data_IF_511124386896
#
_entry.id   IF_511124386896
#
_cell.length_a   1.000
_cell.length_b   1.000
_cell.length_c   1.000
_cell.angle_alpha   90.00
_cell.angle_beta   90.00
_cell.angle_gamma   90.00
#
_symmetry.space_group_name_H-M   'P 1'
#
loop_
_entity.id
_entity.type
_entity.pdbx_description
1 polymer ?
#
# COMPACT_ATOMS: atom_id res chain seq x y z
N UNK A 1 1.33 -15.89 1.51
CA UNK A 1 2.11 -16.48 1.35
C UNK A 1 2.57 -15.49 0.36
N UNK A 2 3.95 -15.38 0.52
CA UNK A 2 4.90 -14.50 -0.65
C UNK A 2 5.08 -15.45 -1.74
N UNK A 3 4.75 -15.11 -3.25
CA UNK A 3 5.43 -15.83 -3.96
C UNK A 3 6.34 -15.09 -5.25
N UNK A 4 7.52 -14.91 -5.26
CA UNK A 4 8.38 -14.72 -6.51
C UNK A 4 8.14 -14.68 -7.66
N UNK A 5 8.01 -13.99 -8.12
CA UNK A 5 7.29 -14.27 -9.82
C UNK A 5 8.47 -14.86 -10.61
N UNK A 6 9.63 -14.99 -10.84
CA UNK A 6 10.22 -15.95 -11.16
C UNK A 6 10.41 -16.99 -10.71
N UNK A 7 9.81 -17.62 -9.63
CA UNK A 7 9.61 -18.56 -9.34
C UNK A 7 8.08 -19.63 -9.76
N UNK A 8 9.11 -20.21 -11.13
CA UNK A 8 7.84 -20.83 -12.06
C UNK A 8 6.95 -21.96 -11.19
N UNK A 9 7.64 -22.69 -10.31
CA UNK A 9 7.02 -23.67 -9.63
C UNK A 9 6.70 -23.39 -8.88
N UNK A 10 6.31 -21.99 -7.61
CA UNK A 10 5.25 -22.02 -6.84
C UNK A 10 4.29 -21.25 -7.38
N UNK A 11 4.35 -20.40 -8.23
CA UNK A 11 3.60 -20.20 -9.20
C UNK A 11 2.50 -20.73 -9.92
N UNK A 12 3.12 -22.44 -10.14
CA UNK A 12 2.59 -23.17 -11.07
C UNK A 12 1.32 -23.75 -9.52
N UNK A 13 2.35 -24.43 -8.72
CA UNK A 13 1.13 -24.84 -7.21
C UNK A 13 0.11 -23.63 -7.25
N UNK A 14 0.55 -22.67 -7.07
CA UNK A 14 -0.51 -21.40 -6.80
C UNK A 14 -1.78 -21.76 -7.74
N UNK A 15 -1.25 -21.59 -8.76
CA UNK A 15 -2.53 -21.86 -9.61
C UNK A 15 -3.29 -22.49 -10.03
N UNK A 16 -2.94 -24.12 -9.69
CA UNK A 16 -3.21 -25.12 -9.40
C UNK A 16 -4.08 -25.51 -8.26
N UNK A 17 -3.90 -24.37 -7.09
CA UNK A 17 -4.58 -24.54 -5.91
C UNK A 17 -5.70 -23.57 -6.09
N UNK A 18 -5.70 -22.57 -6.40
CA UNK A 18 -6.78 -21.70 -7.24
C UNK A 18 -7.42 -22.51 -7.82
N UNK A 19 -7.44 -23.30 -9.27
CA UNK A 19 -7.89 -23.96 -9.90
C UNK A 19 -8.80 -25.23 -9.43
N UNK A 20 -8.34 -25.61 -8.14
CA UNK A 20 -8.67 -26.84 -7.31
C UNK A 20 -9.82 -25.89 -6.68
N UNK A 21 -9.64 -24.94 -5.69
CA UNK A 21 -11.06 -24.22 -5.33
C UNK A 21 -11.86 -23.73 -6.06
N UNK A 22 -11.74 -23.14 -7.47
CA UNK A 22 -12.95 -22.67 -7.99
C UNK A 22 -13.56 -23.84 -8.76
N UNK A 23 -12.88 -25.13 -9.05
CA UNK A 23 -13.50 -26.44 -9.22
C UNK A 23 -14.57 -26.73 -7.78
N UNK A 24 -14.10 -26.48 -6.74
CA UNK A 24 -14.64 -26.91 -5.59
C UNK A 24 -16.11 -25.56 -5.46
N UNK A 25 -16.56 -25.22 -6.19
CA UNK A 25 -17.41 -23.54 -6.27
C UNK A 25 -17.04 -22.50 -5.35
N UNK A 26 -15.96 -22.22 -5.30
CA UNK A 26 -15.06 -20.86 -4.32
C UNK A 26 -14.83 -20.06 -5.55
N UNK A 27 -14.48 -19.09 -4.89
CA UNK A 27 -13.92 -17.74 -5.83
C UNK A 27 -12.53 -17.15 -5.48
N UNK A 28 -11.72 -16.73 -6.26
CA UNK A 28 -10.53 -15.88 -6.27
C UNK A 28 -10.88 -14.64 -7.20
N UNK A 29 -9.98 -13.71 -6.10
CA UNK A 29 -9.69 -12.06 -6.87
C UNK A 29 -8.36 -12.00 -7.20
N UNK A 30 -8.03 -11.87 -8.32
CA UNK A 30 -6.89 -11.14 -8.91
C UNK A 30 -6.71 -9.43 -8.72
N UNK A 31 -5.85 -8.98 -7.94
CA UNK A 31 -5.36 -7.50 -8.05
C UNK A 31 -4.27 -7.24 -8.65
N UNK A 32 -4.51 -6.08 -9.18
CA UNK A 32 -3.22 -5.62 -10.32
C UNK A 32 -3.41 -4.00 -9.90
N UNK A 33 -2.42 -3.67 -9.76
CA UNK A 33 -2.04 -1.85 -9.63
C UNK A 33 -2.61 -1.01 -11.02
N UNK A 34 -2.46 -1.14 -12.12
CA UNK A 34 -3.07 -0.58 -13.25
C UNK A 34 -3.64 -1.40 -13.97
N UNK A 35 -4.36 -0.54 -14.78
CA UNK A 35 -5.75 -1.18 -15.54
C UNK A 35 -5.37 -1.22 -16.75
N UNK A 36 -4.38 -0.48 -17.81
CA UNK A 36 -4.01 -0.82 -18.82
C UNK A 36 -2.34 -0.68 -18.81
N UNK A 37 -1.75 -1.54 -19.79
CA UNK A 37 -0.01 -1.54 -19.78
C UNK A 37 0.94 -0.17 -20.39
N UNK A 38 0.01 0.82 -21.24
CA UNK A 38 0.18 1.84 -21.60
C UNK A 38 0.31 2.82 -21.45
N UNK A 39 -0.31 3.11 -19.52
CA UNK A 39 -0.53 3.69 -19.08
C UNK A 39 0.78 4.96 -18.01
N UNK A 40 2.02 4.76 -19.07
CA UNK A 40 3.00 5.32 -18.01
C UNK A 40 3.27 6.93 -17.75
N UNK A 41 2.30 7.30 -18.85
CA UNK A 41 2.56 9.22 -18.89
C UNK A 41 1.54 10.06 -18.57
N UNK A 42 0.01 9.10 -18.26
CA UNK A 42 -0.68 9.78 -17.83
C UNK A 42 -1.36 9.93 -16.00
N UNK A 43 -0.30 8.73 -15.39
CA UNK A 43 -0.57 9.06 -13.77
C UNK A 43 0.88 9.60 -13.43
N UNK A 44 1.65 10.02 -13.83
CA UNK A 44 2.98 10.77 -13.86
C UNK A 44 3.05 12.24 -13.61
N UNK A 45 2.09 12.49 -14.77
CA UNK A 45 1.08 14.28 -15.01
C UNK A 45 0.11 14.35 -14.07
N UNK A 46 -0.85 13.30 -13.73
CA UNK A 46 -1.80 14.03 -12.37
C UNK A 46 -0.99 14.00 -10.95
N UNK A 47 -0.37 13.33 -10.63
CA UNK A 47 0.55 13.72 -9.43
C UNK A 47 1.12 14.42 -9.41
N UNK A 48 1.71 15.25 -10.67
CA UNK A 48 2.14 16.20 -10.70
C UNK A 48 1.06 17.90 -10.62
N UNK A 49 0.52 17.50 -11.28
CA UNK A 49 -1.44 18.46 -10.97
C UNK A 49 -2.19 18.84 -9.86
N UNK A 50 -1.98 17.59 -8.85
CA UNK A 50 -2.15 17.57 -8.15
C UNK A 50 -1.53 18.48 -6.99
N UNK A 51 -0.56 18.69 -7.42
CA UNK A 51 -0.12 19.90 -6.33
C UNK A 51 -0.37 21.47 -6.57
N UNK A 52 -1.74 21.83 -6.92
CA UNK A 52 -2.30 23.02 -7.62
C UNK A 52 -3.66 22.86 -7.25
N UNK A 53 -4.23 23.26 -6.08
CA UNK A 53 -5.06 23.05 -5.47
C UNK A 53 -6.89 23.10 -6.40
N UNK A 54 -7.17 22.27 -6.70
CA UNK A 54 -9.00 22.51 -7.17
C UNK A 54 -9.65 21.23 -6.71
N UNK A 55 -10.20 21.02 -5.40
CA UNK A 55 -11.15 19.76 -4.90
C UNK A 55 -12.29 19.59 -6.34
N UNK A 56 -12.30 18.05 -7.03
CA UNK A 56 -13.43 17.90 -7.21
C UNK A 56 -13.23 16.39 -6.75
N UNK A 57 -14.34 15.62 -6.14
CA UNK A 57 -14.24 14.45 -5.26
C UNK A 57 -15.08 13.41 -6.79
N UNK A 58 -13.86 12.15 -6.58
CA UNK A 58 -14.06 11.40 -7.56
C UNK A 58 -12.93 10.59 -8.69
N UNK A 59 -11.81 10.10 -8.03
CA UNK A 59 -11.02 9.09 -8.65
C UNK A 59 -10.32 8.69 -8.06
N UNK A 60 -10.83 7.67 -7.42
CA UNK A 60 -9.65 6.68 -6.55
C UNK A 60 -9.27 5.72 -7.02
N UNK A 61 -7.88 6.18 -7.98
CA UNK A 61 -6.52 5.81 -8.35
C UNK A 61 -6.07 5.66 -6.95
N UNK A 62 -5.95 4.06 -6.81
CA UNK A 62 -5.41 3.39 -5.41
C UNK A 62 -4.21 4.31 -5.76
N UNK A 63 -3.60 5.36 -4.74
CA UNK A 63 -2.32 5.93 -4.39
C UNK A 63 -1.44 4.83 -4.02
N UNK A 64 -0.17 4.43 -4.85
CA UNK A 64 0.30 3.71 -4.65
C UNK A 64 1.14 4.35 -3.10
N UNK A 65 1.75 3.86 -1.90
CA UNK A 65 1.67 4.73 -1.00
C UNK A 65 3.72 5.03 -1.14
N UNK A 66 3.27 6.13 -1.43
CA UNK A 66 5.09 6.84 -2.33
C UNK A 66 5.47 6.77 -0.99
N UNK A 67 4.89 6.83 0.03
CA UNK A 67 5.62 7.22 1.41
C UNK A 67 6.84 6.30 1.60
N UNK A 68 6.70 4.76 1.06
CA UNK A 68 7.88 3.98 1.07
C UNK A 68 8.81 4.20 0.23
N UNK A 69 8.79 4.81 -0.30
CA UNK A 69 9.61 5.05 -1.99
C UNK A 69 10.50 6.46 -1.46
N UNK A 70 10.54 7.12 -0.64
CA UNK A 70 10.86 8.25 0.13
C UNK A 70 12.10 7.91 0.18
N UNK A 71 12.82 7.10 0.64
CA UNK A 71 14.23 6.44 0.27
C UNK A 71 14.85 6.25 -0.80
N UNK A 72 14.51 5.75 -1.79
CA UNK A 72 14.98 5.17 -3.02
C UNK A 72 15.31 6.72 -4.12
N UNK A 73 16.84 6.32 -4.56
CA UNK A 73 17.42 7.31 -6.01
C UNK A 73 16.30 7.17 -6.76
N UNK A 74 16.46 8.61 -7.66
CA UNK A 74 15.83 7.88 -9.26
C UNK A 74 16.30 7.45 -9.70
N UNK A 75 17.35 6.81 -9.88
CA UNK A 75 17.89 5.68 -10.85
C UNK A 75 17.92 4.84 -10.15
N UNK A 76 17.12 3.95 -9.21
CA UNK A 76 16.84 3.02 -8.77
C UNK A 76 15.35 3.12 -9.13
N UNK A 77 14.47 3.75 -9.04
CA UNK A 77 13.00 4.31 -9.55
C UNK A 77 12.98 3.40 -11.24
N UNK A 78 13.73 4.09 -11.60
CA UNK A 78 14.19 3.98 -13.14
C UNK A 78 14.28 2.78 -13.59
N UNK A 79 14.96 1.87 -12.42
CA UNK A 79 14.97 0.53 -13.05
C UNK A 79 14.16 -0.62 -13.00
N UNK A 80 13.08 0.19 -12.37
CA UNK A 80 12.12 -1.04 -11.87
C UNK A 80 11.25 -1.29 -13.02
N UNK A 81 11.06 -3.03 -12.88
CA UNK A 81 10.17 -3.44 -14.35
C UNK A 81 8.76 -2.70 -14.01
N UNK A 82 7.83 -2.38 -15.19
CA UNK A 82 6.44 -1.32 -15.03
C UNK A 82 5.48 -2.39 -14.47
N UNK A 83 4.73 -1.97 -13.53
CA UNK A 83 3.57 -2.48 -12.62
C UNK A 83 2.87 -3.40 -13.77
N UNK A 84 2.22 -5.02 -13.58
CA UNK A 84 1.41 -5.42 -13.73
C UNK A 84 0.06 -4.86 -14.13
N UNK A 85 -0.70 -5.31 -15.10
CA UNK A 85 -2.14 -4.52 -15.79
C UNK A 85 -3.35 -5.64 -15.64
N UNK A 86 -4.39 -4.88 -15.34
CA UNK A 86 -5.84 -6.22 -15.28
C UNK A 86 -5.72 -6.68 -16.74
N UNK A 87 -5.60 -6.09 -17.82
CA UNK A 87 -5.32 -6.43 -19.12
C UNK A 87 -4.72 -7.71 -19.23
N UNK A 88 -3.52 -6.93 -19.16
CA UNK A 88 -2.22 -8.23 -19.45
C UNK A 88 -2.57 -9.16 -18.44
N UNK A 89 -2.79 -9.72 -17.16
CA UNK A 89 -3.20 -10.65 -16.65
C UNK A 89 -4.17 -11.17 -16.38
N UNK A 90 -5.16 -10.67 -17.39
CA UNK A 90 -6.34 -11.30 -17.88
C UNK A 90 -5.86 -12.31 -19.15
N UNK A 91 -5.47 -11.44 -20.33
CA UNK A 91 -4.83 -12.56 -21.32
C UNK A 91 -3.94 -13.47 -20.37
N UNK A 92 -2.59 -13.56 -19.88
CA UNK A 92 -1.70 -14.26 -19.46
C UNK A 92 -2.18 -15.31 -18.34
N UNK A 93 -3.31 -14.94 -17.55
CA UNK A 93 -4.48 -15.95 -16.76
C UNK A 93 -5.25 -16.86 -17.51
N UNK A 94 -5.99 -16.13 -19.29
CA UNK A 94 -6.77 -16.93 -19.78
C UNK A 94 -5.60 -18.12 -20.43
N UNK A 95 -4.58 -17.58 -20.86
CA UNK A 95 -3.52 -18.74 -22.21
C UNK A 95 -3.51 -19.61 -20.85
N UNK A 96 -3.06 -19.96 -19.79
CA UNK A 96 -2.93 -21.00 -18.83
C UNK A 96 -3.69 -21.98 -19.04
N UNK A 97 -3.31 -23.18 -19.32
CA UNK A 97 -3.91 -24.61 -19.01
C UNK A 97 -4.85 -24.54 -18.04
N UNK A 98 -4.32 -24.23 -16.82
CA UNK A 98 -4.83 -24.47 -15.65
C UNK A 98 -6.33 -23.77 -15.49
N UNK A 99 -6.37 -22.94 -16.08
CA UNK A 99 -7.80 -22.14 -16.17
C UNK A 99 -8.97 -21.81 -17.52
N UNK A 100 -8.30 -22.75 -18.50
CA UNK A 100 -9.04 -23.44 -19.90
C UNK A 100 -10.34 -23.94 -19.02
N UNK A 101 -11.26 -22.80 -19.99
CA UNK A 101 -12.82 -22.80 -19.56
C UNK A 101 -13.27 -22.35 -18.26
N UNK A 102 -12.54 -21.63 -17.62
CA UNK A 102 -12.52 -20.80 -16.94
C UNK A 102 -13.30 -19.29 -17.31
N UNK A 103 -14.44 -18.71 -16.69
CA UNK A 103 -14.68 -17.67 -17.09
C UNK A 103 -13.99 -16.54 -16.21
N UNK A 104 -13.29 -15.14 -16.84
CA UNK A 104 -12.88 -14.13 -15.69
C UNK A 104 -14.06 -12.95 -15.94
N UNK A 105 -14.13 -11.81 -14.96
CA UNK A 105 -14.82 -10.81 -15.12
C UNK A 105 -13.57 -9.54 -14.68
N UNK A 106 -13.68 -8.41 -15.16
CA UNK A 106 -12.77 -7.62 -14.74
C UNK A 106 -13.20 -6.30 -14.48
N UNK A 107 -12.99 -5.72 -12.77
CA UNK A 107 -13.00 -4.81 -12.52
C UNK A 107 -12.16 -3.84 -12.20
N UNK A 108 -12.59 -2.11 -12.42
CA UNK A 108 -11.70 -1.03 -12.73
C UNK A 108 -12.63 0.02 -11.78
N UNK A 109 -11.60 0.98 -12.24
CA UNK A 109 -12.01 2.58 -11.67
C UNK A 109 -12.50 3.38 -12.25
N UNK A 110 -12.71 2.59 -14.02
CA UNK A 110 -13.26 3.30 -14.80
C UNK A 110 -14.88 3.07 -15.07
N UNK A 111 -14.92 1.61 -14.32
CA UNK A 111 -16.52 0.87 -14.38
C UNK A 111 -17.44 1.37 -13.92
N UNK A 112 -18.80 2.24 -14.50
CA UNK A 112 -19.83 2.43 -13.20
C UNK A 112 -20.57 1.71 -12.98
N UNK A 113 -21.47 2.46 -11.74
CA UNK A 113 -21.74 1.46 -10.62
C UNK A 113 -23.14 0.51 -11.28
N UNK A 114 -23.39 0.30 -12.16
CA UNK A 114 -24.66 -0.40 -12.98
C UNK A 114 -23.50 -1.50 -13.19
N UNK A 115 -22.65 -1.97 -13.94
CA UNK A 115 -21.52 -2.56 -14.61
C UNK A 115 -20.85 -3.40 -13.10
N UNK A 116 -20.04 -2.26 -12.07
CA UNK A 116 -19.96 -3.04 -11.26
C UNK A 116 -20.91 -3.63 -10.45
N UNK A 117 -22.09 -3.21 -9.98
CA UNK A 117 -23.24 -4.38 -9.52
C UNK A 117 -23.10 -5.61 -10.72
N UNK A 118 -23.24 -5.44 -11.38
CA UNK A 118 -23.90 -6.81 -11.90
C UNK A 118 -22.34 -7.68 -12.31
N UNK A 119 -21.18 -6.86 -12.09
CA UNK A 119 -19.47 -8.13 -12.45
C UNK A 119 -19.79 -8.70 -10.73
N UNK A 120 -19.94 -7.81 -9.81
CA UNK A 120 -20.56 -8.53 -8.58
C UNK A 120 -21.10 -9.70 -8.31
N UNK A 121 -22.43 -9.54 -8.87
CA UNK A 121 -23.21 -10.09 -9.04
C UNK A 121 -22.75 -11.47 -9.78
N UNK A 122 -22.16 -11.54 -10.79
CA UNK A 122 -21.91 -12.51 -11.56
C UNK A 122 -20.62 -13.24 -10.99
N UNK A 123 -19.80 -12.56 -10.25
CA UNK A 123 -18.47 -13.20 -9.27
C UNK A 123 -19.37 -13.88 -8.21
N UNK A 124 -20.37 -13.37 -7.18
CA UNK A 124 -20.69 -13.85 -6.13
C UNK A 124 -21.57 -15.20 -6.65
N UNK A 125 -21.99 -15.25 -7.39
CA UNK A 125 -23.06 -16.87 -7.98
C UNK A 125 -22.17 -17.24 -8.69
N UNK A 126 -20.95 -16.76 -9.38
CA UNK A 126 -19.83 -17.89 -9.87
C UNK A 126 -19.76 -18.00 -11.34
N UNK A 127 -20.92 -17.59 -11.72
CA UNK A 127 -20.90 -17.13 -13.35
C UNK A 127 -19.39 -16.92 -13.73
N UNK A 128 -18.63 -15.82 -13.13
CA UNK A 128 -17.54 -15.55 -13.32
C UNK A 128 -16.36 -15.29 -11.85
N UNK A 129 -15.89 -16.96 -12.12
CA UNK A 129 -15.17 -17.18 -10.59
C UNK A 129 -14.27 -16.53 -10.21
N UNK A 130 -13.17 -16.08 -10.87
CA UNK A 130 -12.14 -15.25 -11.11
C UNK A 130 -12.56 -13.64 -11.31
N UNK A 131 -12.18 -12.68 -10.77
CA UNK A 131 -12.43 -11.31 -10.56
C UNK A 131 -11.07 -10.80 -10.73
N UNK A 132 -10.56 -10.21 -11.67
CA UNK A 132 -9.01 -9.58 -12.02
C UNK A 132 -9.72 -8.05 -11.69
N UNK A 133 -9.41 -7.36 -10.76
CA UNK A 133 -9.56 -6.22 -10.45
C UNK A 133 -8.01 -5.35 -10.07
N UNK A 134 -8.11 -3.99 -9.64
CA UNK A 134 -6.98 -2.94 -9.29
C UNK A 134 -7.85 -3.00 -7.56
N UNK A 135 -7.49 -2.07 -7.05
CA UNK A 135 -8.00 -1.52 -5.65
C UNK A 135 -9.27 -1.57 -5.54
N UNK A 136 -9.62 -1.22 -6.35
CA UNK A 136 -11.44 -1.08 -6.31
C UNK A 136 -12.40 -2.07 -5.27
N UNK A 137 -11.99 -3.41 -5.04
CA UNK A 137 -12.42 -4.11 -4.65
C UNK A 137 -12.36 -3.98 -3.01
N UNK A 138 -11.25 -3.27 -2.52
CA UNK A 138 -10.93 -2.55 -1.15
C UNK A 138 -12.58 -2.32 -0.64
N UNK A 139 -13.28 -1.38 -1.35
CA UNK A 139 -14.87 -1.08 -1.09
C UNK A 139 -15.45 -1.60 -1.84
N UNK A 140 -16.44 -2.70 -1.13
CA UNK A 140 -17.29 -3.20 -1.66
C UNK A 140 -18.02 -4.57 -0.79
N UNK A 141 -18.52 -5.39 -1.51
CA UNK A 141 -19.45 -6.14 -1.40
C UNK A 141 -18.50 -7.65 -0.45
N UNK A 142 -19.09 -8.25 0.49
CA UNK A 142 -18.03 -9.42 0.86
C UNK A 142 -18.66 -10.45 0.31
N UNK A 143 -17.89 -11.34 -0.18
CA UNK A 143 -18.57 -12.33 -1.22
C UNK A 143 -17.30 -13.70 -0.04
N UNK A 144 -18.97 -14.37 0.37
CA UNK A 144 -18.59 -15.51 1.44
C UNK A 144 -17.58 -16.58 1.14
N UNK A 145 -17.99 -17.08 -0.31
CA UNK A 145 -17.04 -17.89 -1.26
C UNK A 145 -15.75 -17.52 -1.59
N UNK A 146 -15.55 -16.46 -1.81
CA UNK A 146 -13.90 -15.80 -1.61
C UNK A 146 -12.67 -16.65 -0.93
N UNK A 147 -12.20 -17.47 -1.60
CA UNK A 147 -11.27 -18.27 -1.13
C UNK A 147 -9.85 -17.63 -1.06
N UNK A 148 -9.92 -17.06 -2.24
CA UNK A 148 -8.19 -16.85 -2.81
C UNK A 148 -8.46 -15.71 -3.00
N UNK A 149 -6.97 -14.71 -2.94
CA UNK A 149 -6.59 -13.46 -3.51
C UNK A 149 -5.46 -13.25 -3.64
N UNK A 150 -5.08 -13.25 -5.34
CA UNK A 150 -3.61 -13.46 -5.76
C UNK A 150 -3.60 -11.70 -5.73
N UNK A 151 -2.35 -11.14 -5.50
CA UNK A 151 -1.96 -9.80 -5.42
C UNK A 151 -0.97 -9.47 -6.44
N UNK A 152 -0.65 -9.17 -7.50
CA UNK A 152 0.32 -8.56 -7.97
C UNK A 152 1.49 -7.99 -7.67
N UNK A 153 2.60 -7.01 -7.57
CA UNK A 153 3.41 -6.29 -7.28
C UNK A 153 2.96 -5.99 -5.94
N UNK A 154 2.93 -6.85 -5.29
CA UNK A 154 3.07 -6.88 -4.07
C UNK A 154 3.73 -6.03 -3.06
N UNK A 155 5.34 -5.90 -3.24
CA UNK A 155 5.66 -4.88 -3.19
C UNK A 155 5.70 -3.54 -3.44
N UNK A 156 4.77 -3.06 -4.07
CA UNK A 156 4.41 -1.70 -4.54
C UNK A 156 3.55 -1.52 -3.39
N UNK A 157 2.91 -1.91 -2.73
CA UNK A 157 1.49 -1.39 -1.57
C UNK A 157 2.26 -1.55 -1.03
N UNK A 158 1.21 -0.45 0.01
CA UNK A 158 1.49 -0.12 1.69
C UNK A 158 1.14 -1.22 2.56
N UNK A 159 1.78 -1.79 3.53
CA UNK A 159 1.03 -2.63 4.49
C UNK A 159 -0.29 -2.70 5.04
N UNK A 160 -0.67 -1.73 5.18
CA UNK A 160 -2.32 -1.55 5.70
C UNK A 160 -2.91 -1.92 4.22
N UNK A 161 -3.21 -1.57 3.17
CA UNK A 161 -3.55 -1.73 1.62
C UNK A 161 -3.51 -3.01 1.82
N UNK A 162 -2.43 -4.22 1.83
CA UNK A 162 -2.15 -5.35 1.71
C UNK A 162 -3.01 -6.08 2.76
N UNK A 163 -3.02 -5.39 3.98
CA UNK A 163 -4.37 -6.23 5.10
C UNK A 163 -5.35 -6.05 4.69
N UNK A 164 -6.00 -4.71 4.36
CA UNK A 164 -7.32 -4.80 3.61
C UNK A 164 -7.56 -5.75 2.73
N UNK A 165 -6.94 -5.70 1.44
CA UNK A 165 -7.05 -6.36 0.35
C UNK A 165 -6.79 -8.56 1.11
N UNK A 166 -5.73 -8.73 1.70
CA UNK A 166 -6.02 -10.00 2.55
C UNK A 166 -7.58 -10.40 3.10
N UNK A 167 -7.82 -9.22 3.99
CA UNK A 167 -9.29 -9.40 4.77
C UNK A 167 -10.69 -9.70 3.35
N UNK A 168 -10.39 -9.65 2.38
CA UNK A 168 -11.43 -9.57 1.57
C UNK A 168 -11.44 -11.61 1.20
N UNK A 169 -11.30 -12.22 1.82
CA UNK A 169 -11.30 -13.63 1.68
C UNK A 169 -11.15 -14.00 2.93
N UNK A 170 -11.99 -15.28 2.76
CA UNK A 170 -12.15 -16.29 4.45
C UNK A 170 -13.08 -15.99 5.32
N UNK A 171 -13.75 -14.60 4.63
CA UNK A 171 -15.36 -14.19 5.75
C UNK A 171 -16.57 -15.17 5.61
N UNK A 172 -16.89 -16.85 4.98
CA UNK A 172 -17.29 -17.64 5.15
C UNK A 172 -17.33 -18.72 6.06
N UNK A 173 -15.97 -19.01 6.60
CA UNK A 173 -15.52 -19.61 7.17
C UNK A 173 -14.61 -20.79 6.48
N UNK A 174 -14.73 -20.48 5.31
CA UNK A 174 -13.89 -21.65 4.88
C UNK A 174 -12.23 -20.73 4.88
N UNK A 175 -11.54 -22.05 4.43
CA UNK A 175 -10.17 -22.04 4.77
C UNK A 175 -9.54 -20.91 3.33
N UNK A 176 -8.77 -19.80 3.51
CA UNK A 176 -8.51 -19.01 3.05
C UNK A 176 -7.05 -18.63 2.39
N UNK A 177 -6.49 -18.31 1.66
CA UNK A 177 -5.12 -18.34 0.76
C UNK A 177 -4.82 -16.86 0.17
N UNK A 178 -4.05 -15.95 1.00
CA UNK A 178 -3.69 -14.96 0.34
C UNK A 178 -2.14 -14.95 -0.38
N UNK A 179 -2.11 -14.61 -1.84
CA UNK A 179 -0.57 -14.83 -2.52
C UNK A 179 0.15 -13.19 -2.71
N UNK A 180 1.02 -13.23 -2.15
CA UNK A 180 1.83 -11.99 -2.71
C UNK A 180 2.49 -12.17 -3.52
N UNK A 181 2.80 -11.76 -5.22
CA UNK A 181 3.49 -11.80 -6.36
C UNK A 181 4.39 -10.77 -6.31
N UNK A 182 5.78 -11.03 -5.84
CA UNK A 182 6.45 -10.03 -5.63
C UNK A 182 7.83 -9.60 -6.17
N UNK A 183 8.47 -9.06 -6.93
CA UNK A 183 9.90 -8.95 -7.69
C UNK A 183 10.77 -8.27 -6.83
N UNK A 184 10.67 -7.90 -5.68
CA UNK A 184 11.19 -7.44 -4.76
C UNK A 184 12.39 -8.36 -4.17
N UNK A 185 13.96 -7.75 -4.37
CA UNK A 185 15.04 -8.34 -3.94
C UNK A 185 14.87 -8.85 -2.43
N UNK A 186 15.10 -10.08 -2.02
CA UNK A 186 15.32 -10.98 -0.62
C UNK A 186 15.56 -9.46 0.48
N UNK A 187 16.32 -8.97 -0.04
CA UNK A 187 17.21 -8.01 1.53
C UNK A 187 16.58 -6.75 1.36
N UNK A 188 15.51 -6.47 0.28
CA UNK A 188 15.25 -5.10 0.69
C UNK A 188 13.76 -4.81 1.47
N UNK A 189 13.53 -3.77 1.43
CA UNK A 189 12.80 -2.79 2.64
C UNK A 189 11.27 -3.51 2.61
N UNK A 190 11.19 -3.54 1.09
CA UNK A 190 9.65 -4.30 0.28
C UNK A 190 9.10 -5.44 0.77
N UNK A 191 10.86 -6.90 0.74
CA UNK A 191 10.47 -7.91 1.15
C UNK A 191 10.61 -8.02 2.73
N UNK A 192 10.93 -7.22 3.45
CA UNK A 192 10.50 -7.28 4.47
C UNK A 192 9.51 -6.59 4.98
N UNK A 193 8.24 -5.74 4.44
CA UNK A 193 6.70 -5.47 4.65
C UNK A 193 6.05 -6.84 4.44
N UNK A 194 6.32 -7.32 3.00
CA UNK A 194 6.26 -8.60 2.89
C UNK A 194 6.21 -9.94 3.95
N UNK A 195 7.07 -9.76 5.05
CA UNK A 195 7.24 -10.99 5.50
C UNK A 195 6.47 -10.21 6.61
N UNK A 196 6.25 -9.26 7.52
CA UNK A 196 5.30 -9.25 8.12
C UNK A 196 3.97 -9.27 7.96
N UNK A 197 3.33 -8.80 6.62
CA UNK A 197 2.60 -9.55 6.24
C UNK A 197 2.11 -10.64 6.20
N UNK A 198 2.99 -11.72 6.40
CA UNK A 198 2.83 -13.27 6.03
C UNK A 198 2.83 -13.53 7.45
N UNK A 199 3.93 -12.82 8.41
CA UNK A 199 4.05 -13.55 9.42
C UNK A 199 2.16 -13.61 10.85
N UNK A 200 1.79 -12.42 10.27
CA UNK A 200 0.89 -11.67 11.29
C UNK A 200 -0.39 -11.60 10.65
N UNK A 201 -1.45 -11.95 11.47
CA UNK A 201 -3.33 -11.21 11.00
C UNK A 201 -3.33 -10.22 11.91
N UNK A 202 -3.37 -9.82 13.46
CA UNK A 202 -3.50 -8.74 13.73
C UNK A 202 -3.25 -7.30 13.29
N UNK A 203 -4.17 -6.84 12.97
CA UNK A 203 -3.91 -5.36 12.39
C UNK A 203 -2.99 -4.30 13.40
N UNK A 204 -2.96 -4.59 14.58
CA UNK A 204 -2.20 -3.83 15.35
C UNK A 204 -0.65 -3.68 15.15
N UNK A 205 -0.15 -5.28 14.75
CA UNK A 205 1.27 -5.55 15.13
C UNK A 205 1.44 -5.28 13.57
N UNK A 206 0.62 -4.72 12.53
CA UNK A 206 0.28 -4.41 11.10
C UNK A 206 0.97 -2.62 11.19
N UNK A 207 -0.14 -1.77 11.51
CA UNK A 207 -0.10 -0.43 11.88
C UNK A 207 1.41 -0.42 12.65
N UNK A 208 1.71 -1.06 13.62
CA UNK A 208 2.95 -1.11 14.61
C UNK A 208 4.33 -0.60 13.18
N UNK A 209 4.49 -1.72 12.56
CA UNK A 209 4.93 -2.20 11.55
C UNK A 209 4.70 -1.50 10.53
N UNK A 210 3.80 -0.92 10.35
CA UNK A 210 3.63 0.67 9.18
C UNK A 210 4.43 1.88 8.99
N UNK A 211 4.19 1.82 10.51
CA UNK A 211 4.84 3.18 11.41
C UNK A 211 6.66 3.38 11.80
N UNK A 212 6.69 1.88 11.45
CA UNK A 212 8.12 1.85 11.71
C UNK A 212 8.98 1.72 10.59
N UNK A 213 7.95 1.57 9.15
CA UNK A 213 8.44 1.08 7.92
C UNK A 213 9.02 2.79 7.61
N UNK A 214 7.35 3.39 7.54
CA UNK A 214 7.23 4.66 7.00
C UNK A 214 8.55 5.79 8.24
N UNK A 215 9.25 5.65 8.68
CA UNK A 215 9.84 7.11 10.08
C UNK A 215 8.96 7.80 10.55
N UNK A 216 9.36 8.27 10.91
CA UNK A 216 9.07 9.67 11.89
C UNK A 216 8.53 10.48 10.95
N UNK A 217 9.27 10.59 9.72
CA UNK A 217 8.57 11.84 9.07
C UNK A 217 7.19 12.02 8.64
N UNK A 218 6.57 11.00 8.61
CA UNK A 218 5.09 10.77 8.24
C UNK A 218 4.08 11.02 9.03
N UNK A 219 3.95 10.73 9.87
CA UNK A 219 3.60 10.93 11.07
C UNK A 219 2.98 12.36 12.17
N UNK A 220 4.33 13.06 11.83
CA UNK A 220 4.27 14.77 12.35
C UNK A 220 3.65 15.52 11.29
N UNK A 221 3.27 14.93 10.03
CA UNK A 221 2.84 16.05 9.30
C UNK A 221 3.99 16.71 8.22
N UNK A 222 5.18 16.33 7.97
CA UNK A 222 6.36 17.00 7.65
C UNK A 222 6.63 16.45 6.00
N UNK A 223 4.80 15.61 5.54
CA UNK A 223 5.02 14.61 4.08
C UNK A 223 5.00 16.34 2.84
N UNK A 224 4.75 17.35 3.33
CA UNK A 224 5.09 18.11 2.05
C UNK A 224 6.84 18.88 1.85
N UNK A 225 7.22 18.18 2.63
CA UNK A 225 8.85 18.87 2.14
C UNK A 225 10.05 18.06 1.88
N UNK A 226 9.52 16.58 1.66
CA UNK A 226 10.60 15.41 1.20
C UNK A 226 11.51 14.92 2.20
N UNK A 227 11.67 15.90 3.64
CA UNK A 227 12.48 15.65 4.55
C UNK A 227 12.79 14.39 5.10
N UNK A 228 14.08 14.37 5.54
CA UNK A 228 14.34 13.24 6.65
C UNK A 228 13.67 13.81 8.17
N UNK A 229 13.16 13.22 9.45
CA UNK A 229 12.63 13.42 10.36
C UNK A 229 13.63 14.29 10.96
N UNK A 230 12.88 15.48 11.40
CA UNK A 230 13.64 16.58 12.20
C UNK A 230 14.47 15.87 13.59
N UNK A 231 13.98 14.71 13.55
CA UNK A 231 14.68 14.18 14.59
C UNK A 231 15.87 13.15 14.12
N UNK A 232 16.46 13.80 14.69
CA UNK A 232 18.06 13.17 14.18
C UNK A 232 18.75 12.04 15.14
N UNK A 233 17.70 11.77 15.92
CA UNK A 233 18.42 10.52 17.15
C UNK A 233 17.28 9.77 17.52
N UNK A 234 15.89 10.56 17.56
CA UNK A 234 15.06 9.69 18.07
C UNK A 234 14.26 9.25 17.25
N UNK A 235 13.76 7.91 17.38
CA UNK A 235 12.39 7.21 16.78
C UNK A 235 11.72 7.14 17.14
N UNK A 236 10.72 7.96 16.58
CA UNK A 236 8.75 8.21 17.22
C UNK A 236 8.29 7.43 17.70
N UNK A 237 8.39 6.04 17.42
CA UNK A 237 8.00 4.75 17.61
C UNK A 237 8.59 3.83 18.93
N UNK A 238 9.82 4.37 18.69
CA UNK A 238 10.72 3.64 20.11
C UNK A 238 10.69 4.26 20.85
N UNK A 239 11.05 5.79 20.75
CA UNK A 239 11.13 6.54 21.58
C UNK A 239 10.14 7.20 22.23
N UNK A 240 9.28 7.29 22.15
CA UNK A 240 7.58 8.18 22.76
C UNK A 240 7.93 8.49 23.67
N UNK A 241 8.43 7.86 24.55
CA UNK A 241 8.68 8.08 26.37
C UNK A 241 9.25 9.45 26.34
N UNK A 242 10.67 9.30 25.67
CA UNK A 242 11.59 10.21 25.61
C UNK A 242 11.15 11.74 25.22
N UNK A 243 10.34 11.11 23.91
CA UNK A 243 9.61 12.93 23.03
C UNK A 243 8.55 13.56 24.21
N UNK A 244 8.23 12.48 24.97
CA UNK A 244 6.71 12.46 25.74
C UNK A 244 7.50 13.64 26.55
N UNK A 245 8.67 12.87 27.53
CA UNK A 245 9.21 13.70 28.93
C UNK A 245 9.94 14.97 27.91
N UNK A 246 10.67 15.32 26.98
CA UNK A 246 11.10 15.88 26.39
C UNK A 246 10.06 17.44 26.25
N UNK A 247 8.69 16.57 25.48
CA UNK A 247 8.10 17.80 25.43
C UNK A 247 7.30 18.79 26.31
N UNK A 248 6.86 17.92 27.33
CA UNK A 248 6.32 17.99 28.86
C UNK A 248 7.50 19.34 29.45
N UNK A 249 9.06 18.89 29.61
CA UNK A 249 9.72 19.84 29.87
C UNK A 249 10.45 21.25 28.83
N UNK A 250 10.47 20.97 27.50
CA UNK A 250 10.13 21.92 26.77
C UNK A 250 8.84 22.93 26.96
N UNK A 251 7.98 22.39 27.09
CA UNK A 251 6.70 23.27 27.36
C UNK A 251 6.39 24.65 28.73
N UNK A 252 7.29 23.15 29.91
CA UNK A 252 7.61 24.14 31.51
C UNK A 252 8.43 25.08 31.41
N UNK A 253 9.72 25.02 30.14
CA UNK A 253 10.50 25.53 30.32
C UNK A 253 9.90 27.36 28.99
N UNK A 254 9.45 26.53 28.22
CA UNK A 254 9.03 27.88 27.44
C UNK A 254 8.05 28.44 28.20
N UNK A 255 7.32 28.03 29.11
CA UNK A 255 6.29 29.06 29.92
C UNK A 255 6.58 30.29 30.98
N UNK A 256 8.30 29.10 31.34
CA UNK A 256 9.10 29.99 32.39
C UNK A 256 9.65 31.17 31.80
N UNK A 257 10.54 30.69 30.73
CA UNK A 257 11.53 31.77 30.12
C UNK A 257 11.48 31.84 28.27
N UNK A 258 10.32 32.13 27.91
CA UNK A 258 9.32 32.26 26.84
C UNK A 258 10.45 32.95 25.65
N UNK A 259 11.57 33.52 26.08
CA UNK A 259 12.42 34.17 24.87
C UNK A 259 13.68 33.10 24.89
N UNK A 260 14.14 32.64 25.79
CA UNK A 260 14.84 31.57 26.20
C UNK A 260 15.83 32.63 26.37
N UNK A 261 15.98 33.54 27.40
CA UNK A 261 17.34 34.82 27.86
C UNK A 261 17.73 34.02 28.70
N UNK A 262 17.16 33.33 29.62
CA UNK A 262 18.19 32.59 30.78
C UNK A 262 18.85 31.69 29.94
N UNK A 263 18.39 30.80 29.26
CA UNK A 263 18.85 29.31 28.21
C UNK A 263 19.92 29.95 26.59
N UNK A 264 20.64 30.74 27.17
CA UNK A 264 21.10 31.56 25.62
C UNK A 264 22.03 30.15 24.85
N UNK A 265 22.37 29.00 25.14
CA UNK A 265 22.66 27.84 24.35
C UNK A 265 21.69 27.29 23.92
N UNK A 266 20.11 26.94 24.13
CA UNK A 266 19.21 26.13 24.03
C UNK A 266 18.52 27.28 22.78
N UNK A 267 18.91 28.02 23.15
CA UNK A 267 18.36 29.74 22.16
C UNK A 267 18.80 29.55 20.62
N UNK A 268 20.60 29.09 20.86
CA UNK A 268 21.18 29.20 20.13
C UNK A 268 20.88 27.98 18.93
N UNK A 269 20.93 27.16 19.72
CA UNK A 269 20.34 25.40 19.16
C UNK A 269 19.07 25.32 18.52
N UNK A 270 18.12 26.14 19.23
CA UNK A 270 16.99 26.51 18.66
C UNK A 270 16.98 27.37 16.92
N UNK A 271 17.68 28.79 16.67
CA UNK A 271 17.64 28.81 15.86
C UNK A 271 18.39 28.24 15.30
N UNK A 272 19.70 27.71 14.92
CA UNK A 272 20.52 26.60 14.07
C UNK A 272 19.65 25.34 13.69
N UNK A 273 18.52 24.89 14.21
CA UNK A 273 17.63 24.37 14.13
C UNK A 273 16.75 24.67 13.04
N UNK A 274 16.35 25.58 13.13
CA UNK A 274 15.11 26.92 12.36
C UNK A 274 16.08 27.35 11.16
N UNK A 275 16.97 27.35 10.99
CA UNK A 275 17.72 28.30 9.86
C UNK A 275 17.38 27.36 9.05
N UNK A 276 16.43 27.14 7.91
CA UNK A 276 16.68 26.81 6.46
C UNK A 276 14.91 26.69 6.47
N UNK A 277 14.29 26.42 7.67
CA UNK A 277 12.78 26.03 8.07
C UNK A 277 11.66 27.14 8.29
N UNK A 278 12.07 28.29 7.99
CA UNK A 278 11.51 29.39 8.30
C UNK A 278 9.52 29.49 7.80
N UNK A 279 9.55 28.51 7.36
CA UNK A 279 7.84 28.66 6.88
C UNK A 279 7.15 27.87 7.80
N UNK A 280 7.41 26.97 8.65
CA UNK A 280 6.64 26.84 9.73
C UNK A 280 6.47 27.66 11.33
N UNK A 281 6.98 28.16 10.91
CA UNK A 281 6.67 29.66 12.03
C UNK A 281 5.40 30.89 11.95
N UNK A 282 4.95 30.65 10.59
CA UNK A 282 4.25 31.89 9.97
C UNK A 282 2.74 30.99 9.68
N UNK A 283 2.73 29.52 10.14
CA UNK A 283 0.90 28.60 9.51
C UNK A 283 0.45 29.10 11.20
N UNK A 284 -0.09 30.08 11.98
CA UNK A 284 -1.13 30.17 12.96
C UNK A 284 -2.68 30.11 12.35
#
# INVERSE_FOLDING_TARGET
FVVPEDNASLMGEMFALIRKRIDAGERAYVVCPRIDADAEDADGALAASAASGSKTAGSSAAAFDDAYDLGEDDEQRAQRPPLHSVAEIVERLQSLPQFKGIRFATLTGRDDDTTKSQVMADFESGITPILVATTVIEVGVDVAKASCIVIFDADRYGLSQLHQLRGRVGRGGTDSGAFLISRAPADSDAARRLDVIQGTLDGAEIAQADLEFRGAGDVLGDAQSGGKSGLKLLRVVKDVKIIEHARVEATRLVAQDPDLLEHVQLAGAVLDFTRGNETFLTSN
#
